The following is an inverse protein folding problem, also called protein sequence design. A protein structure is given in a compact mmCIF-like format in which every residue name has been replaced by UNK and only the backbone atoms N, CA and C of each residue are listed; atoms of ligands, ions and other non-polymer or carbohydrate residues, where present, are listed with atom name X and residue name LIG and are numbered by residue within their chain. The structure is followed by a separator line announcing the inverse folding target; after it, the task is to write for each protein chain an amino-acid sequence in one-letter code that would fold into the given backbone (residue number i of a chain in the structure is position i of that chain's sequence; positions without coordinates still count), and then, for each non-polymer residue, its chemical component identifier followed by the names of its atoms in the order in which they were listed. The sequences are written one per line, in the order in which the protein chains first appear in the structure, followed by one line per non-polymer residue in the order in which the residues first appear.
data_IF_400237758125
#
_entry.id   IF_400237758125
#
_cell.length_a   1.000
_cell.length_b   1.000
_cell.length_c   1.000
_cell.angle_alpha   90.00
_cell.angle_beta   90.00
_cell.angle_gamma   90.00
#
_symmetry.space_group_name_H-M   'P 1'
#
loop_
_entity.id
_entity.type
_entity.pdbx_description
1 polymer ?
#
# COMPACT_ATOMS: atom_id res chain seq x y z
N UNK A 1 -5.40 -46.24 -24.00
CA UNK A 1 -5.70 -45.12 -23.58
C UNK A 1 -5.45 -44.40 -22.46
N UNK A 2 -5.07 -43.49 -22.30
CA UNK A 2 -4.86 -43.17 -20.81
C UNK A 2 -5.22 -41.82 -20.82
N UNK A 3 -6.64 -41.70 -20.03
CA UNK A 3 -7.07 -40.84 -19.45
C UNK A 3 -5.68 -39.26 -18.72
N UNK A 4 -6.19 -38.59 -19.06
CA UNK A 4 -5.46 -37.12 -18.79
C UNK A 4 -6.53 -36.47 -17.90
N UNK A 5 -6.10 -36.54 -16.22
CA UNK A 5 -6.62 -36.06 -15.74
C UNK A 5 -6.51 -34.33 -15.49
N UNK A 6 -7.53 -33.52 -15.79
CA UNK A 6 -7.57 -32.51 -15.60
C UNK A 6 -6.93 -31.89 -14.00
N UNK A 7 -5.53 -31.63 -13.68
CA UNK A 7 -5.55 -31.16 -12.47
C UNK A 7 -6.17 -29.63 -12.36
N UNK A 8 -7.65 -29.29 -11.92
CA UNK A 8 -7.80 -28.18 -11.39
C UNK A 8 -6.80 -27.15 -11.04
N UNK A 9 -6.46 -25.74 -11.53
CA UNK A 9 -5.41 -24.85 -11.03
C UNK A 9 -6.76 -24.53 -10.26
N UNK A 10 -6.84 -24.03 -8.94
CA UNK A 10 -7.19 -23.84 -7.84
C UNK A 10 -6.51 -22.02 -8.57
N UNK A 11 -7.36 -21.07 -8.75
CA UNK A 11 -6.44 -19.68 -8.80
C UNK A 11 -6.11 -19.14 -6.96
N UNK A 12 -4.91 -18.31 -7.25
CA UNK A 12 -4.68 -17.84 -6.08
C UNK A 12 -5.86 -16.98 -5.17
N UNK A 13 -6.21 -17.00 -3.95
CA UNK A 13 -7.19 -16.18 -3.63
C UNK A 13 -6.70 -14.97 -3.70
N UNK A 14 -7.31 -14.04 -3.76
CA UNK A 14 -6.88 -12.38 -3.37
C UNK A 14 -7.22 -12.30 -1.90
N UNK A 15 -6.66 -11.51 -1.19
CA UNK A 15 -6.42 -11.11 0.08
C UNK A 15 -7.32 -10.17 0.33
N UNK A 16 -9.04 -10.58 0.66
CA UNK A 16 -9.52 -10.00 1.21
C UNK A 16 -9.81 -9.48 2.82
N UNK A 17 -9.59 -7.90 3.32
CA UNK A 17 -10.00 -7.47 4.10
C UNK A 17 -10.67 -6.09 3.95
N UNK A 18 -11.78 -6.26 4.69
CA UNK A 18 -12.60 -4.91 4.92
C UNK A 18 -12.78 -4.79 6.35
N UNK A 19 -12.76 -3.30 6.64
CA UNK A 19 -12.63 -3.55 8.41
C UNK A 19 -13.32 -2.28 8.56
N UNK A 20 -14.50 -1.94 9.60
CA UNK A 20 -15.38 -0.55 9.37
C UNK A 20 -14.98 -0.37 11.08
N UNK A 21 -14.30 0.78 11.13
CA UNK A 21 -13.89 1.22 12.67
C UNK A 21 -14.58 2.70 13.42
N UNK A 22 -14.65 2.50 14.33
CA UNK A 22 -15.33 3.67 15.09
C UNK A 22 -14.40 4.28 15.60
N UNK A 23 -13.91 5.48 15.63
CA UNK A 23 -12.96 6.34 15.89
C UNK A 23 -13.43 6.84 17.10
N UNK A 24 -12.91 6.74 18.40
CA UNK A 24 -13.15 7.41 19.78
C UNK A 24 -12.88 9.25 19.11
N UNK A 25 -13.84 9.94 18.19
CA UNK A 25 -13.39 11.51 18.64
C UNK A 25 -14.38 12.23 17.31
N UNK A 26 -14.36 12.05 16.05
CA UNK A 26 -14.16 12.74 15.25
C UNK A 26 -14.75 12.09 13.91
N UNK A 27 -14.73 11.17 13.52
CA UNK A 27 -14.92 10.22 12.33
C UNK A 27 -15.14 8.75 12.57
N UNK A 28 -15.90 7.95 12.10
CA UNK A 28 -16.19 6.88 11.37
C UNK A 28 -15.46 6.51 10.34
N UNK A 29 -14.22 5.15 10.54
CA UNK A 29 -13.24 4.99 9.29
C UNK A 29 -13.66 3.68 8.91
N UNK A 30 -13.76 3.38 7.31
CA UNK A 30 -13.99 2.64 6.56
C UNK A 30 -13.13 2.56 5.76
N UNK A 31 -12.60 1.03 6.05
CA UNK A 31 -11.16 0.62 5.39
C UNK A 31 -11.33 -0.64 4.35
N UNK A 32 -10.42 -0.86 3.02
CA UNK A 32 -10.53 -2.42 2.43
C UNK A 32 -9.17 -2.20 1.40
N UNK A 33 -8.51 -3.28 1.41
CA UNK A 33 -7.45 -3.40 1.26
C UNK A 33 -7.61 -5.38 0.34
N UNK A 34 -7.00 -4.54 -0.78
CA UNK A 34 -7.13 -6.02 -1.89
C UNK A 34 -6.15 -5.96 -2.80
N UNK A 35 -5.47 -7.65 -2.68
CA UNK A 35 -4.37 -7.24 -3.82
C UNK A 35 -4.54 -8.97 -4.54
N UNK A 36 -4.19 -8.43 -6.07
CA UNK A 36 -4.68 -9.37 -7.25
C UNK A 36 -3.43 -9.38 -7.78
N UNK A 37 -2.76 -10.72 -8.36
CA UNK A 37 -1.73 -11.18 -9.05
C UNK A 37 -1.78 -10.48 -10.60
N UNK A 38 -2.72 -10.21 -10.93
CA UNK A 38 -2.91 -9.32 -12.35
C UNK A 38 -3.24 -10.51 -13.23
N UNK A 39 -2.90 -10.18 -14.56
CA UNK A 39 -3.47 -11.14 -15.17
C UNK A 39 -2.29 -12.07 -16.32
N UNK A 40 -0.68 -11.74 -16.03
CA UNK A 40 0.74 -11.81 -16.44
C UNK A 40 1.32 -12.92 -15.73
N UNK A 41 1.51 -11.91 -14.43
CA UNK A 41 2.09 -12.41 -13.18
C UNK A 41 2.05 -14.31 -12.93
N UNK A 42 3.09 -15.02 -12.29
CA UNK A 42 2.39 -15.77 -11.91
C UNK A 42 2.37 -15.93 -10.20
N UNK A 43 3.07 -15.07 -9.53
CA UNK A 43 3.45 -14.85 -8.24
C UNK A 43 2.90 -12.89 -7.94
N UNK A 44 2.46 -13.02 -6.63
CA UNK A 44 1.88 -11.82 -6.59
C UNK A 44 3.33 -10.94 -5.33
N UNK A 45 3.82 -10.39 -5.56
CA UNK A 45 5.09 -10.25 -4.23
C UNK A 45 4.75 -9.06 -3.83
N UNK A 46 3.33 -8.30 -4.28
CA UNK A 46 3.07 -7.21 -3.61
C UNK A 46 2.60 -7.21 -2.28
N UNK A 47 2.76 -6.85 -0.50
CA UNK A 47 2.01 -6.82 0.50
C UNK A 47 1.29 -6.02 1.04
N UNK A 48 0.42 -5.79 1.16
CA UNK A 48 -0.51 -4.76 1.93
C UNK A 48 -1.32 -4.83 3.35
N UNK A 49 -1.54 -4.52 4.31
CA UNK A 49 -1.94 -4.46 5.31
C UNK A 49 -3.06 -3.11 6.03
N UNK A 50 -3.45 -3.22 6.64
CA UNK A 50 -4.30 -2.20 7.52
C UNK A 50 -4.43 -2.96 9.06
N UNK A 51 -4.17 -1.97 9.85
CA UNK A 51 -4.01 -2.61 11.07
C UNK A 51 -4.46 -1.54 12.19
N UNK A 52 -5.03 -2.40 12.86
CA UNK A 52 -5.69 -1.47 14.14
C UNK A 52 -5.51 -2.07 15.48
N UNK A 53 -4.95 -1.82 16.55
CA UNK A 53 -4.54 -1.98 17.23
C UNK A 53 -5.92 -2.38 18.40
N UNK A 54 -5.71 -3.32 19.56
CA UNK A 54 -6.91 -3.74 19.97
C UNK A 54 -6.78 -3.24 21.46
N UNK A 55 -5.87 -2.39 21.73
CA UNK A 55 -5.78 -1.47 22.74
C UNK A 55 -6.22 -0.42 22.28
N UNK A 56 -7.18 0.44 23.20
CA UNK A 56 -7.31 1.90 22.95
C UNK A 56 -6.41 2.56 23.27
N UNK A 57 -5.80 2.46 24.11
CA UNK A 57 -4.65 3.11 24.53
C UNK A 57 -3.58 2.87 23.63
N UNK A 58 -2.88 2.10 22.70
CA UNK A 58 -2.32 2.25 21.89
C UNK A 58 -2.90 2.71 20.58
N UNK A 59 -4.01 2.20 20.65
CA UNK A 59 -5.23 3.19 19.25
C UNK A 59 -5.24 4.76 18.97
N UNK A 60 -5.57 4.89 20.39
CA UNK A 60 -5.60 6.90 20.95
C UNK A 60 -3.84 7.04 20.22
N UNK A 61 -2.79 6.62 20.81
CA UNK A 61 -1.25 7.03 20.92
C UNK A 61 -1.16 7.13 19.54
N UNK A 62 -0.91 5.92 19.01
CA UNK A 62 -0.32 5.54 17.91
C UNK A 62 -1.28 5.75 16.04
N UNK A 63 -2.74 5.45 16.56
CA UNK A 63 -3.60 5.35 15.63
C UNK A 63 -3.87 4.43 14.57
N UNK A 64 -4.72 4.11 13.45
CA UNK A 64 -4.50 3.49 12.24
C UNK A 64 -3.52 3.47 11.50
N UNK A 65 -2.87 2.11 11.40
CA UNK A 65 -1.93 1.96 10.22
C UNK A 65 -2.07 1.40 8.66
N UNK A 66 -1.75 1.50 7.64
CA UNK A 66 -2.40 1.31 6.72
C UNK A 66 -0.90 0.76 5.35
N UNK A 67 -0.74 -0.13 5.17
CA UNK A 67 0.15 -0.32 4.23
C UNK A 67 0.14 -0.91 2.69
N UNK A 68 0.94 -0.14 2.01
CA UNK A 68 1.25 -1.20 0.54
C UNK A 68 2.45 -0.94 0.03
N UNK A 69 3.17 -2.64 0.11
CA UNK A 69 4.54 -2.72 -0.14
C UNK A 69 4.67 -3.22 -1.58
N UNK A 70 5.11 -2.89 -2.47
CA UNK A 70 5.50 -3.71 -3.94
C UNK A 70 6.80 -4.62 -3.92
N UNK A 71 6.99 -5.31 -3.83
CA UNK A 71 8.04 -6.44 -4.26
C UNK A 71 8.83 -6.47 -5.26
N UNK A 72 10.12 -6.26 -5.13
CA UNK A 72 11.26 -6.30 -6.51
C UNK A 72 11.91 -7.75 -6.03
N UNK A 73 12.44 -8.37 -7.19
CA UNK A 73 13.10 -9.59 -7.04
C UNK A 73 13.39 -10.96 -7.81
N UNK A 74 14.23 -11.48 -8.03
CA UNK A 74 14.18 -12.65 -8.88
C UNK A 74 13.41 -13.91 -7.75
N UNK A 75 12.78 -14.16 -8.83
CA UNK A 75 11.56 -15.72 -8.47
C UNK A 75 11.06 -15.37 -7.23
N UNK A 76 11.22 -15.93 -5.89
CA UNK A 76 10.06 -15.07 -5.19
C UNK A 76 10.53 -14.18 -3.72
N UNK A 77 11.86 -13.65 -4.47
CA UNK A 77 12.81 -12.98 -3.53
C UNK A 77 11.74 -11.49 -3.17
N UNK A 78 11.03 -10.68 -4.00
CA UNK A 78 10.13 -9.47 -3.49
C UNK A 78 9.15 -10.19 -2.90
N UNK A 79 7.72 -10.91 -3.04
CA UNK A 79 7.13 -11.51 -1.88
C UNK A 79 7.76 -11.26 -0.73
N UNK A 80 8.86 -11.91 -0.13
CA UNK A 80 9.76 -12.08 0.86
C UNK A 80 10.07 -10.56 1.89
N UNK A 81 10.73 -9.62 0.36
CA UNK A 81 10.95 -8.67 0.73
C UNK A 81 9.54 -7.97 1.24
N UNK A 82 8.78 -7.59 0.10
CA UNK A 82 7.57 -6.52 0.63
C UNK A 82 6.67 -6.99 1.68
N UNK A 83 6.50 -8.58 1.88
CA UNK A 83 5.96 -9.00 3.25
C UNK A 83 6.63 -8.52 4.59
N UNK A 84 8.32 -9.09 4.27
CA UNK A 84 9.25 -8.42 5.83
C UNK A 84 8.87 -7.08 5.85
N UNK A 85 8.67 -6.07 5.19
CA UNK A 85 8.36 -4.64 5.52
C UNK A 85 7.40 -4.51 5.81
N UNK A 86 6.11 -5.11 5.73
CA UNK A 86 4.70 -4.52 6.23
C UNK A 86 4.65 -5.31 7.73
N UNK A 87 5.51 -6.95 7.84
CA UNK A 87 5.57 -7.36 9.54
C UNK A 87 6.38 -6.35 10.07
N UNK A 88 7.45 -5.86 9.58
CA UNK A 88 8.67 -5.43 10.35
C UNK A 88 8.20 -3.58 10.70
N UNK A 89 7.83 -3.01 9.60
CA UNK A 89 7.28 -1.57 10.13
C UNK A 89 6.03 -1.82 10.88
N UNK A 90 4.79 -2.87 10.63
CA UNK A 90 3.99 -2.90 11.49
C UNK A 90 3.94 -2.79 13.21
N UNK A 91 4.69 -3.86 13.34
CA UNK A 91 5.63 -4.35 14.85
C UNK A 91 6.03 -3.10 15.58
N UNK A 92 7.35 -2.59 14.35
CA UNK A 92 8.11 -1.58 15.12
C UNK A 92 7.40 -0.33 15.67
N UNK A 93 6.84 0.37 14.48
CA UNK A 93 5.74 1.47 14.96
C UNK A 93 4.87 0.94 16.11
N UNK A 94 4.19 0.25 16.40
CA UNK A 94 3.37 -0.06 17.54
C UNK A 94 3.93 -0.31 18.68
N UNK A 95 5.62 -1.27 18.68
CA UNK A 95 6.48 -1.00 20.04
C UNK A 95 6.83 0.31 20.47
N UNK A 96 7.40 0.89 19.29
CA UNK A 96 8.14 2.52 19.42
C UNK A 96 7.31 3.20 20.66
N UNK A 97 7.62 3.68 21.49
CA UNK A 97 6.84 4.74 22.91
C UNK A 97 7.05 6.21 21.96
N UNK A 98 8.19 6.67 21.24
CA UNK A 98 8.26 7.98 20.89
C UNK A 98 6.90 8.98 19.94
N UNK A 99 6.79 9.57 19.05
CA UNK A 99 5.74 10.21 18.89
C UNK A 99 5.55 9.49 17.25
N UNK A 100 4.30 9.73 16.76
CA UNK A 100 4.16 8.75 15.38
C UNK A 100 5.05 8.84 14.38
N UNK A 101 5.54 10.37 13.92
CA UNK A 101 5.94 10.13 12.94
C UNK A 101 7.43 10.08 12.77
N UNK A 102 8.16 9.97 13.82
CA UNK A 102 9.36 9.81 14.51
C UNK A 102 9.31 7.71 14.39
N UNK A 103 8.50 7.71 14.97
CA UNK A 103 8.98 6.29 15.16
C UNK A 103 8.42 5.55 13.61
N UNK A 104 7.27 6.35 12.97
CA UNK A 104 6.80 5.41 11.39
C UNK A 104 8.31 5.85 10.85
N UNK A 105 8.72 6.63 11.10
CA UNK A 105 10.09 6.53 10.04
C UNK A 105 11.22 5.70 10.55
N UNK A 106 11.55 5.55 11.72
CA UNK A 106 12.43 4.25 12.26
C UNK A 106 11.67 3.29 11.69
N UNK A 107 10.97 2.79 12.04
CA UNK A 107 10.13 1.44 11.27
C UNK A 107 10.48 1.03 9.91
N UNK A 108 10.64 1.83 9.44
CA UNK A 108 10.88 2.00 7.88
C UNK A 108 11.82 1.93 7.63
N UNK A 109 13.42 2.56 8.72
CA UNK A 109 14.80 2.08 8.51
C UNK A 109 15.29 0.90 9.24
N UNK A 110 14.62 0.20 10.15
CA UNK A 110 14.61 -1.38 10.81
C UNK A 110 13.96 -2.05 9.78
N UNK A 111 12.87 -2.60 9.19
CA UNK A 111 12.82 -3.18 7.83
C UNK A 111 14.03 -3.12 6.88
N UNK A 112 14.41 -1.65 6.11
CA UNK A 112 15.45 -1.70 5.14
C UNK A 112 16.61 -2.92 5.76
N UNK A 113 16.79 -2.51 7.28
CA UNK A 113 17.94 -3.27 7.34
C UNK A 113 17.75 -4.74 7.73
N UNK A 114 16.55 -4.74 7.80
CA UNK A 114 16.39 -6.45 8.17
C UNK A 114 16.26 -6.90 6.68
N UNK A 115 15.13 -6.30 5.69
CA UNK A 115 15.53 -7.20 4.69
C UNK A 115 16.86 -6.95 3.98
N UNK A 116 17.74 -6.18 3.76
CA UNK A 116 19.31 -5.88 3.31
C UNK A 116 19.50 -7.05 3.68
N UNK A 117 19.92 -7.29 5.30
CA UNK A 117 20.74 -8.49 6.13
C UNK A 117 20.12 -9.87 5.80
N UNK A 118 18.66 -9.85 5.15
CA UNK A 118 18.42 -11.20 4.77
C UNK A 118 18.96 -11.38 3.45
N UNK A 119 18.93 -10.33 2.55
CA UNK A 119 19.42 -10.94 0.99
C UNK A 119 21.01 -11.04 1.26
N UNK A 120 21.90 -10.23 2.20
CA UNK A 120 22.97 -10.68 2.48
C UNK A 120 23.43 -12.00 2.78
N UNK A 121 22.78 -12.26 3.53
CA UNK A 121 23.05 -14.01 4.02
C UNK A 121 22.32 -15.06 3.16
N UNK A 122 21.41 -14.63 2.31
CA UNK A 122 21.06 -15.98 1.34
C UNK A 122 21.22 -14.89 0.05
N UNK A 123 21.71 -16.04 -0.71
CA UNK A 123 22.19 -15.86 -1.95
C UNK A 123 21.19 -16.04 -2.89
N UNK A 124 20.37 -16.76 -2.27
CA UNK A 124 18.83 -17.10 -3.58
C UNK A 124 18.03 -15.92 -2.74
N UNK A 125 18.21 -14.52 -2.29
CA UNK A 125 16.93 -13.80 -2.15
C UNK A 125 18.44 -12.29 -2.67
N UNK A 126 19.39 -12.57 -3.33
CA UNK A 126 20.66 -11.52 -3.45
C UNK A 126 19.74 -10.46 -4.63
N UNK A 127 19.65 -9.24 -3.67
CA UNK A 127 18.99 -8.34 -4.87
C UNK A 127 17.28 -7.93 -4.36
N UNK A 128 17.12 -8.69 -3.71
CA UNK A 128 15.24 -8.07 -3.25
C UNK A 128 15.61 -6.69 -2.38
N UNK A 129 14.07 -6.56 -2.42
CA UNK A 129 13.44 -5.03 -2.46
C UNK A 129 12.45 -5.00 -2.04
N UNK A 130 11.79 -3.94 -1.79
CA UNK A 130 10.51 -3.61 -2.07
C UNK A 130 10.43 -1.98 -2.24
N UNK A 131 9.09 -1.41 -2.61
CA UNK A 131 9.16 -0.03 -2.38
C UNK A 131 8.06 -0.63 -1.14
N UNK A 132 7.77 0.83 -0.38
CA UNK A 132 6.71 0.37 0.67
C UNK A 132 6.19 2.08 0.91
N UNK A 133 4.15 2.14 1.01
CA UNK A 133 3.84 3.66 1.06
C UNK A 133 3.06 3.04 2.63
N UNK A 134 2.91 4.35 3.39
CA UNK A 134 2.40 3.80 4.49
C UNK A 134 1.71 5.20 5.02
N UNK A 135 0.39 4.64 5.42
CA UNK A 135 -0.50 6.21 5.90
C UNK A 135 -1.14 5.40 7.44
N UNK A 136 -0.55 6.78 8.44
CA UNK A 136 -1.34 6.52 9.73
C UNK A 136 -2.43 7.61 10.13
N UNK A 137 -3.74 7.17 10.49
CA UNK A 137 -4.73 8.07 11.16
C UNK A 137 -4.68 8.35 11.94
N UNK A 138 -4.50 8.92 12.90
CA UNK A 138 -4.47 9.46 14.43
C UNK A 138 -5.27 10.80 14.71
N UNK A 139 -6.03 11.03 15.77
CA UNK A 139 -6.19 12.14 16.55
C UNK A 139 -7.38 13.77 15.50
N UNK A 140 -7.50 12.68 14.04
CA UNK A 140 -7.85 13.94 13.17
C UNK A 140 -7.10 14.24 12.34
N UNK A 141 -5.44 14.11 12.52
CA UNK A 141 -4.31 14.02 11.35
C UNK A 141 -4.23 12.53 10.93
N UNK A 142 -3.23 13.22 9.70
CA UNK A 142 -2.67 11.79 8.83
C UNK A 142 -1.20 12.21 8.96
N UNK A 143 -0.63 11.32 8.79
CA UNK A 143 0.67 11.11 8.49
C UNK A 143 1.61 10.11 7.69
N UNK A 144 2.38 10.02 6.77
CA UNK A 144 2.44 9.45 5.83
C UNK A 144 4.63 9.17 5.79
N UNK A 145 4.56 7.75 5.36
CA UNK A 145 6.46 7.63 5.31
C UNK A 145 5.81 6.95 3.96
N UNK A 146 7.22 7.19 3.57
CA UNK A 146 7.15 6.45 1.71
C UNK A 146 8.90 6.26 1.03
N UNK A 147 8.40 5.02 0.77
CA UNK A 147 10.17 4.71 -0.59
C UNK A 147 9.80 3.92 -1.50
N UNK A 148 10.34 4.58 -2.66
CA UNK A 148 9.83 3.85 -3.79
C UNK A 148 9.00 4.55 -4.99
N UNK A 149 8.00 4.25 -5.91
CA UNK A 149 7.06 4.25 -6.56
C UNK A 149 5.88 4.22 -6.14
N UNK A 150 5.39 3.14 -5.38
CA UNK A 150 4.07 2.89 -4.62
C UNK A 150 3.26 4.49 -4.10
N UNK A 151 2.01 4.75 -4.53
CA UNK A 151 1.59 5.97 -4.28
C UNK A 151 0.68 6.27 -3.21
N UNK A 152 0.26 7.23 -2.50
CA UNK A 152 -0.82 7.77 -1.82
C UNK A 152 -1.53 8.57 -2.34
N UNK A 153 -2.64 8.70 -2.52
CA UNK A 153 -3.64 9.54 -3.04
C UNK A 153 -5.19 10.30 -1.95
N UNK A 154 -5.28 11.06 -2.65
CA UNK A 154 -6.32 12.17 -1.42
C UNK A 154 -7.31 12.70 -2.16
N UNK A 155 -8.52 12.12 -2.70
CA UNK A 155 -9.54 12.64 -2.95
C UNK A 155 -10.78 13.24 -1.70
N UNK A 156 -10.71 14.73 -2.58
CA UNK A 156 -11.27 15.81 -0.96
C UNK A 156 -12.21 16.66 -2.20
N UNK A 157 -13.33 16.71 -1.60
CA UNK A 157 -13.74 18.41 -2.09
C UNK A 157 -14.31 17.79 -3.79
N UNK A 158 -14.28 17.07 -3.91
CA UNK A 158 -14.25 16.39 -6.02
C UNK A 158 -12.69 16.34 -6.37
N UNK A 159 -11.85 16.43 -6.03
CA UNK A 159 -10.64 16.77 -6.43
C UNK A 159 -9.84 15.51 -5.85
N UNK A 160 -8.63 14.61 -6.65
CA UNK A 160 -7.80 13.93 -6.54
C UNK A 160 -6.48 14.78 -6.33
N UNK A 161 -5.79 14.34 -5.46
CA UNK A 161 -4.46 14.87 -4.97
C UNK A 161 -3.31 13.34 -4.89
N UNK A 162 -2.12 13.76 -5.91
CA UNK A 162 -1.07 12.59 -4.96
C UNK A 162 -0.27 13.19 -4.18
N UNK A 163 -0.11 12.40 -3.29
CA UNK A 163 0.17 12.77 -1.48
C UNK A 163 1.93 12.08 -1.28
N UNK A 164 1.99 11.59 -2.44
CA UNK A 164 3.62 10.81 -2.86
C UNK A 164 4.47 11.50 -3.68
N UNK A 165 5.74 11.42 -3.97
CA UNK A 165 6.59 11.50 -4.79
C UNK A 165 7.36 10.39 -5.49
N UNK A 166 7.07 9.99 -6.47
CA UNK A 166 7.52 8.67 -6.85
C UNK A 166 9.04 8.51 -6.67
N UNK A 167 9.64 7.91 -6.37
CA UNK A 167 11.21 7.73 -5.85
C UNK A 167 11.76 6.95 -7.30
N UNK A 168 11.70 7.41 -8.23
CA UNK A 168 11.76 6.99 -10.05
C UNK A 168 12.62 7.88 -10.81
N UNK A 169 13.81 7.01 -11.87
CA UNK A 169 14.20 7.72 -12.83
C UNK A 169 13.22 9.05 -13.45
N UNK A 170 12.27 8.63 -13.65
CA UNK A 170 11.40 9.39 -14.45
C UNK A 170 10.76 10.98 -13.77
N UNK A 171 10.91 10.78 -12.82
CA UNK A 171 10.27 11.87 -11.74
C UNK A 171 11.47 12.64 -11.56
N UNK A 172 12.61 12.29 -11.82
CA UNK A 172 14.16 13.22 -11.42
C UNK A 172 13.92 13.54 -12.54
N UNK A 173 13.85 13.17 -14.07
CA UNK A 173 13.44 14.02 -15.10
C UNK A 173 12.29 14.70 -15.57
N UNK A 174 11.12 14.78 -14.65
CA UNK A 174 10.61 15.68 -14.43
C UNK A 174 10.81 16.69 -13.18
N UNK A 175 11.63 16.43 -12.45
CA UNK A 175 11.95 17.36 -11.37
C UNK A 175 13.38 18.67 -11.93
N UNK A 176 14.25 17.86 -13.20
CA UNK A 176 14.56 18.20 -13.99
C UNK A 176 14.49 19.56 -15.03
N UNK A 177 12.95 19.15 -15.22
CA UNK A 177 11.98 20.00 -16.12
C UNK A 177 13.10 19.37 -17.46
N UNK A 178 13.33 18.22 -18.09
CA UNK A 178 13.75 17.62 -18.99
C UNK A 178 12.46 17.04 -19.92
N UNK A 179 11.23 16.29 -19.08
CA UNK A 179 10.08 16.22 -19.43
C UNK A 179 8.96 16.23 -18.80
N UNK A 180 7.70 16.13 -19.16
CA UNK A 180 6.57 16.19 -18.48
C UNK A 180 6.18 16.04 -17.50
N UNK A 181 5.34 15.33 -16.82
CA UNK A 181 4.15 14.47 -15.91
C UNK A 181 3.58 13.30 -17.10
N UNK A 182 3.13 13.93 -18.12
CA UNK A 182 2.47 13.13 -19.13
C UNK A 182 3.23 11.90 -20.07
N UNK A 183 4.87 12.78 -20.16
CA UNK A 183 6.01 12.10 -20.56
C UNK A 183 6.33 10.78 -20.39
N UNK A 184 6.19 11.47 -18.69
CA UNK A 184 7.04 10.28 -17.68
C UNK A 184 5.79 9.05 -17.69
N UNK A 185 4.76 9.42 -17.77
CA UNK A 185 3.71 8.14 -17.97
C UNK A 185 4.12 7.03 -18.84
N UNK A 186 4.45 7.29 -20.17
CA UNK A 186 4.62 6.90 -21.06
C UNK A 186 6.30 6.73 -21.04
N UNK A 187 6.92 7.05 -20.45
CA UNK A 187 8.16 6.82 -20.64
C UNK A 187 8.87 5.71 -20.47
N UNK A 188 10.00 5.23 -21.74
CA UNK A 188 10.56 3.27 -21.40
C UNK A 188 10.95 3.48 -20.02
N UNK A 189 11.89 4.04 -20.04
CA UNK A 189 12.30 4.21 -18.25
C UNK A 189 11.23 4.07 -16.99
N UNK A 190 10.26 4.40 -17.24
CA UNK A 190 8.64 4.58 -16.05
C UNK A 190 8.82 3.50 -14.76
N UNK A 191 9.43 2.30 -15.01
CA UNK A 191 9.58 2.18 -13.99
C UNK A 191 10.60 1.48 -13.26
N UNK A 192 11.71 2.84 -13.75
CA UNK A 192 13.19 2.45 -13.28
C UNK A 192 13.48 3.15 -11.57
N UNK A 193 12.86 2.37 -10.69
CA UNK A 193 13.14 2.69 -9.18
C UNK A 193 14.73 3.23 -8.72
N UNK A 194 14.63 4.01 -8.47
CA UNK A 194 16.18 4.82 -7.68
C UNK A 194 15.90 4.38 -6.37
N UNK A 195 15.01 4.14 -5.43
CA UNK A 195 15.06 4.00 -4.05
C UNK A 195 14.29 3.07 -3.29
N UNK A 196 14.59 2.06 -3.35
CA UNK A 196 13.51 0.69 -2.83
C UNK A 196 14.56 0.09 -1.71
N UNK A 197 13.94 0.00 -0.35
CA UNK A 197 14.24 -0.61 0.71
C UNK A 197 14.97 -2.52 0.43
N UNK A 198 16.01 -2.52 1.55
CA UNK A 198 16.42 -3.61 1.22
C UNK A 198 17.78 -3.68 -0.05
N UNK A 199 17.53 -2.27 -0.54
CA UNK A 199 18.99 -2.41 -1.59
C UNK A 199 20.13 -2.36 -1.23
N UNK A 200 19.99 -1.07 -0.23
CA UNK A 200 20.98 -0.72 0.59
C UNK A 200 21.04 -0.59 1.98
N UNK A 201 22.26 -1.05 2.89
CA UNK A 201 22.15 -0.95 4.17
C UNK A 201 21.47 0.30 4.80
N UNK A 202 21.57 1.53 3.87
CA UNK A 202 20.81 2.68 4.53
C UNK A 202 19.62 2.98 3.28
N UNK A 203 18.08 3.62 4.13
CA UNK A 203 17.58 4.06 3.16
C UNK A 203 16.91 5.53 3.53
N UNK A 204 17.13 6.49 2.50
CA UNK A 204 16.65 7.72 2.93
C UNK A 204 14.76 7.50 2.91
N UNK A 205 13.98 7.80 3.87
CA UNK A 205 12.18 7.36 3.88
C UNK A 205 12.19 8.94 3.86
N UNK A 206 11.42 9.28 3.02
CA UNK A 206 10.40 10.69 2.83
C UNK A 206 9.51 10.66 3.54
N UNK A 207 8.81 11.28 4.68
CA UNK A 207 7.48 12.03 5.14
C UNK A 207 7.54 12.99 4.85
N UNK A 208 5.87 13.17 5.59
CA UNK A 208 5.29 14.48 5.58
C UNK A 208 6.05 15.54 6.96
N UNK A 209 6.48 16.94 6.27
CA UNK A 209 7.01 17.80 7.40
C UNK A 209 6.03 17.96 8.89
N UNK A 210 4.63 18.22 8.44
CA UNK A 210 3.61 17.86 8.96
C UNK A 210 2.53 17.22 9.45
N UNK A 211 2.36 16.67 10.20
CA UNK A 211 1.15 16.43 10.41
C UNK A 211 -0.05 16.76 9.63
N UNK A 212 -1.27 16.31 8.45
CA UNK A 212 -1.94 16.65 7.59
C UNK A 212 -3.39 16.82 8.25
N UNK A 213 -4.20 17.44 8.52
CA UNK A 213 -5.25 17.47 9.20
C UNK A 213 -6.26 17.11 8.21
N UNK A 214 -6.98 15.59 8.49
CA UNK A 214 -8.17 15.32 8.03
C UNK A 214 -9.76 15.81 8.27
N UNK A 215 -10.15 15.45 7.48
CA UNK A 215 -12.12 15.89 7.37
C UNK A 215 -12.96 14.53 7.34
N UNK A 216 -13.91 14.78 7.60
CA UNK A 216 -14.93 14.00 7.32
C UNK A 216 -15.55 14.09 5.60
N UNK A 217 -15.36 13.13 4.70
CA UNK A 217 -15.75 13.08 3.22
C UNK A 217 -14.16 12.82 2.72
N UNK A 218 -13.08 12.92 3.57
CA UNK A 218 -11.76 12.87 2.85
C UNK A 218 -11.49 10.83 2.62
N UNK A 219 -10.96 10.55 1.49
CA UNK A 219 -10.97 9.31 0.84
C UNK A 219 -9.44 9.40 0.47
N UNK A 220 -8.78 8.38 1.31
CA UNK A 220 -7.15 8.00 0.91
C UNK A 220 -7.67 6.34 0.47
N UNK A 221 -6.22 6.46 -1.17
CA UNK A 221 -6.08 5.55 -1.57
C UNK A 221 -4.53 5.02 -1.69
N UNK A 222 -3.94 4.02 -1.37
CA UNK A 222 -2.97 3.28 -1.47
C UNK A 222 -2.84 2.71 -2.96
N UNK A 223 -1.60 2.64 -3.65
CA UNK A 223 -1.91 1.70 -4.34
C UNK A 223 0.01 1.45 -5.54
N UNK A 224 0.09 -0.20 -5.75
CA UNK A 224 1.01 -0.54 -6.47
C UNK A 224 1.05 -0.04 -7.77
N UNK A 225 2.48 -0.30 -8.46
CA UNK A 225 2.34 1.12 -10.11
C UNK A 225 1.42 -0.15 -10.90
N UNK A 226 1.19 -1.05 -10.48
CA UNK A 226 -0.07 -1.77 -11.76
C UNK A 226 -1.52 -1.77 -11.73
N UNK A 227 -1.84 -0.35 -10.34
CA UNK A 227 -3.18 0.12 -10.39
C UNK A 227 -2.81 1.52 -11.49
N UNK A 228 -2.21 2.46 -11.39
CA UNK A 228 -2.01 3.55 -11.75
C UNK A 228 -1.08 3.84 -13.30
N UNK A 229 -0.47 2.74 -13.70
CA UNK A 229 0.01 2.50 -14.73
C UNK A 229 -0.93 2.20 -15.72
N UNK A 230 -2.27 1.66 -15.40
CA UNK A 230 -3.31 1.25 -16.26
C UNK A 230 -4.60 2.31 -16.10
N UNK A 231 -4.56 2.61 -15.23
CA UNK A 231 -5.84 3.99 -14.88
C UNK A 231 -5.79 4.80 -14.18
N UNK A 232 -6.61 6.29 -15.31
CA UNK A 232 -6.08 7.29 -14.70
C UNK A 232 -6.73 7.84 -13.26
N UNK A 233 -5.87 8.95 -13.13
CA UNK A 233 -6.16 9.76 -11.87
C UNK A 233 -7.57 10.18 -11.52
N UNK A 234 -8.11 10.72 -12.47
CA UNK A 234 -9.33 11.39 -12.93
C UNK A 234 -10.75 9.97 -12.58
N UNK A 235 -10.25 8.65 -13.39
CA UNK A 235 -11.02 7.54 -13.15
C UNK A 235 -11.19 7.10 -11.63
N UNK A 236 -9.70 6.91 -10.87
CA UNK A 236 -9.68 6.43 -9.68
C UNK A 236 -10.52 7.35 -8.63
N UNK A 237 -10.51 8.70 -8.87
CA UNK A 237 -11.70 9.46 -8.46
C UNK A 237 -12.76 8.95 -8.41
N UNK A 238 -13.38 9.11 -10.05
CA UNK A 238 -14.42 8.57 -10.08
C UNK A 238 -15.04 7.29 -9.21
N UNK A 239 -14.07 6.21 -9.39
CA UNK A 239 -14.70 5.23 -8.32
C UNK A 239 -14.81 5.61 -6.97
N UNK A 240 -14.09 5.71 -6.49
CA UNK A 240 -13.50 6.08 -5.25
C UNK A 240 -14.71 6.81 -4.53
N UNK A 241 -15.14 7.80 -5.50
CA UNK A 241 -16.28 8.67 -5.03
C UNK A 241 -17.86 8.06 -4.88
N UNK A 242 -17.77 7.00 -6.05
CA UNK A 242 -19.18 6.70 -6.35
C UNK A 242 -19.62 5.06 -5.86
N UNK A 243 -18.10 5.02 -4.90
CA UNK A 243 -18.39 3.52 -4.67
C UNK A 243 -18.24 3.44 -2.79
N UNK A 244 -18.35 2.47 -2.19
CA UNK A 244 -17.92 1.94 -0.56
C UNK A 244 -16.34 1.55 -0.81
N UNK A 245 -15.78 1.77 -0.19
CA UNK A 245 -13.94 1.19 -0.53
C UNK A 245 -13.93 0.16 -0.69
N UNK A 246 -14.73 -1.24 -0.55
CA UNK A 246 -14.50 -2.47 -0.85
C UNK A 246 -15.07 -2.62 -2.29
N UNK A 247 -16.08 -2.17 -2.48
CA UNK A 247 -16.77 -2.42 -3.75
C UNK A 247 -15.66 -1.31 -5.38
N UNK A 248 -15.13 -0.16 -4.24
CA UNK A 248 -14.35 0.40 -5.21
C UNK A 248 -12.71 -0.16 -5.37
N UNK A 249 -12.53 -0.87 -4.77
CA UNK A 249 -10.84 -2.01 -4.51
C UNK A 249 -11.05 -2.86 -5.93
N UNK A 250 -12.37 -3.71 -5.59
CA UNK A 250 -13.02 -4.75 -6.70
C UNK A 250 -12.82 -4.16 -8.14
N UNK A 251 -13.55 -3.07 -8.27
CA UNK A 251 -13.76 -2.49 -9.45
C UNK A 251 -12.42 -1.43 -10.47
N UNK A 252 -11.26 -1.36 -9.02
CA UNK A 252 -10.50 -0.78 -9.93
C UNK A 252 -9.86 -1.90 -10.49
N UNK A 253 -9.39 -3.19 -9.16
CA UNK A 253 -8.89 -4.29 -9.68
C UNK A 253 -9.06 -5.07 -10.99
N UNK A 254 -10.57 -4.56 -11.11
CA UNK A 254 -11.66 -5.62 -12.41
C UNK A 254 -10.61 -4.60 -13.69
N UNK A 255 -11.04 -3.17 -13.61
CA UNK A 255 -10.53 -2.32 -14.56
C UNK A 255 -9.19 -2.43 -15.11
N UNK A 256 -8.08 -2.52 -14.10
CA UNK A 256 -6.58 -3.03 -14.53
C UNK A 256 -6.86 -4.14 -15.02
N UNK A 257 -7.11 -5.11 -14.74
CA UNK A 257 -7.29 -6.60 -15.26
C UNK A 257 -7.64 -6.14 -16.90
N UNK A 258 -8.85 -5.99 -17.12
CA UNK A 258 -9.25 -5.04 -18.05
C UNK A 258 -8.58 -4.80 -19.26
N UNK A 259 -7.38 -4.15 -18.56
CA UNK A 259 -6.89 -2.85 -19.36
C UNK A 259 -5.49 -3.79 -19.47
N UNK A 260 -5.50 -5.39 -19.18
CA UNK A 260 -4.51 -6.04 -19.50
C UNK A 260 -3.71 -6.69 -18.35
N UNK A 261 -3.16 -5.82 -17.05
CA UNK A 261 -3.47 -6.92 -15.79
C UNK A 261 -1.82 -6.84 -15.44
N UNK A 262 -1.04 -6.38 -16.56
CA UNK A 262 0.60 -6.79 -16.28
C UNK A 262 1.55 -6.95 -15.62
N UNK A 263 1.04 -6.62 -14.25
CA UNK A 263 1.89 -6.32 -12.99
C UNK A 263 0.64 -7.10 -11.82
N UNK A 264 1.59 -7.70 -10.51
CA UNK A 264 0.37 -7.35 -9.67
C UNK A 264 -0.36 -6.11 -9.06
N UNK A 265 -1.74 -6.05 -8.60
CA UNK A 265 -2.21 -4.93 -8.62
C UNK A 265 -2.76 -4.57 -6.75
N UNK A 266 -2.11 -3.94 -6.44
CA UNK A 266 -2.76 -3.71 -4.51
C UNK A 266 -3.33 -2.45 -4.40
N UNK A 267 -4.66 -2.56 -3.55
CA UNK A 267 -5.65 -1.29 -3.75
C UNK A 267 -5.64 -1.21 -2.11
N UNK A 268 -5.56 -0.19 -1.72
CA UNK A 268 -6.25 -0.03 0.35
C UNK A 268 -6.75 1.53 -0.17
N UNK A 269 -8.33 1.27 0.38
CA UNK A 269 -8.84 2.84 0.26
C UNK A 269 -9.28 3.36 1.76
N UNK A 270 -9.71 3.93 2.16
CA UNK A 270 -9.68 4.76 3.45
C UNK A 270 -10.85 5.74 3.58
N UNK A 271 -11.96 5.60 3.77
CA UNK A 271 -13.06 6.59 3.79
C UNK A 271 -13.42 7.05 5.28
N UNK A 272 -13.41 7.87 5.36
CA UNK A 272 -13.51 9.09 6.87
C UNK A 272 -15.09 9.69 6.99
N UNK A 273 -15.68 8.98 7.00
CA UNK A 273 -17.13 9.23 7.30
C UNK A 273 -17.56 9.94 8.75
N UNK A 274 -19.04 10.66 8.83
CA UNK A 274 -19.40 11.23 9.91
C UNK A 274 -19.59 10.39 10.93
N UNK A 275 -18.99 11.05 12.70
CA UNK A 275 -19.46 9.43 13.39
C UNK A 275 -20.72 9.19 13.82
N UNK A 276 -20.86 8.41 13.81
CA UNK A 276 -22.50 7.08 14.11
C UNK A 276 -22.87 6.95 12.65
N UNK A 277 -22.37 7.40 11.41
CA UNK A 277 -22.83 6.62 10.03
C UNK A 277 -22.15 5.21 9.68
N UNK A 278 -20.94 4.61 10.57
CA UNK A 278 -21.14 3.21 10.66
C UNK A 278 -21.60 2.21 11.03
N UNK A 279 -22.50 1.89 12.01
CA UNK A 279 -23.51 1.43 12.94
C UNK A 279 -23.88 0.76 11.65
N UNK A 280 -24.36 0.80 10.89
CA UNK A 280 -25.43 -0.39 10.16
C UNK A 280 -25.03 -2.01 9.63
N UNK A 281 -23.84 -2.45 9.90
CA UNK A 281 -23.12 -3.50 9.67
C UNK A 281 -21.91 -4.34 10.29
N UNK A 282 -22.45 -5.22 10.87
CA UNK A 282 -21.11 -5.53 11.93
C UNK A 282 -20.12 -6.22 10.93
N UNK A 283 -19.39 -5.63 11.29
CA UNK A 283 -17.60 -6.44 10.45
C UNK A 283 -16.84 -7.22 11.32
N UNK A 284 -16.94 -8.35 10.29
CA UNK A 284 -15.98 -9.46 10.79
C UNK A 284 -14.78 -8.64 11.29
N UNK A 285 -14.02 -9.01 12.58
CA UNK A 285 -13.00 -8.67 13.09
C UNK A 285 -11.59 -9.25 12.49
N UNK A 286 -10.89 -9.02 12.31
CA UNK A 286 -9.41 -9.20 11.56
C UNK A 286 -8.84 -10.54 11.65
N UNK A 287 -8.45 -11.74 11.12
CA UNK A 287 -8.13 -12.31 11.12
C UNK A 287 -6.36 -12.61 10.18
N UNK A 288 -5.71 -12.33 11.05
CA UNK A 288 -4.13 -12.90 10.33
C UNK A 288 -3.98 -13.48 9.19
N UNK A 289 -3.85 -13.42 8.12
CA UNK A 289 -3.80 -14.26 7.20
C UNK A 289 -2.27 -15.29 7.15
N UNK A 290 -2.64 -16.31 7.77
CA UNK A 290 -1.69 -17.04 7.88
C UNK A 290 -1.39 -17.63 6.41
N UNK A 291 -0.25 -17.39 6.06
CA UNK A 291 0.67 -18.17 4.85
C UNK A 291 0.65 -19.44 5.12
N UNK A 292 0.07 -19.97 4.27
CA UNK A 292 -0.07 -21.80 4.07
C UNK A 292 1.20 -22.05 3.52
N UNK A 293 1.68 -22.83 4.40
CA UNK A 293 2.90 -23.48 4.49
C UNK A 293 2.88 -24.67 3.33
#
# INVERSE_FOLDING_TARGET
MFKKTKKSRTKPESVKETVALVHPGKFDIVASMLSDVGCVRELNEDSGAFIQPDDPEVLASKGLLILVADGMGGHSAGEVASRMAVEVISRIYYEDGGDPQSALKEAFREANRAIHKTAEKDESKTGMGTTCTALVLQNGTAISAHVGDSRLYLVREGGIYLMTEDHSAVMEMVKAGLISLEQARHHPDKNVILRAMGSHAEVEVTTWKEPFPVRTGDCFLLCSDGLYDLIEDEEIKSVVESKEPRSACESLIALAKERGGHDNISVGIVSLLPAGESQTRPVPRTREVEAGI
#
